data_IF_563381703425
#
_entry.id   IF_563381703425
#
_cell.length_a   1.000
_cell.length_b   1.000
_cell.length_c   1.000
_cell.angle_alpha   90.00
_cell.angle_beta   90.00
_cell.angle_gamma   90.00
#
_symmetry.space_group_name_H-M   'P 1'
#
loop_
_entity.id
_entity.type
_entity.pdbx_description
1 polymer ?
#
# COMPACT_ATOMS: atom_id res chain seq x y z
N UNK A 1 9.53 -5.41 -13.52
CA UNK A 1 8.92 -3.98 -13.99
C UNK A 1 8.95 -3.12 -12.80
N UNK A 2 9.63 -1.89 -13.03
CA UNK A 2 9.32 -0.35 -12.64
C UNK A 2 8.62 0.54 -12.49
N UNK A 3 8.36 1.37 -11.61
CA UNK A 3 7.64 2.67 -11.72
C UNK A 3 5.62 1.74 -11.55
N UNK A 4 5.85 0.74 -10.92
CA UNK A 4 4.03 0.49 -10.52
C UNK A 4 3.41 0.39 -9.05
N UNK A 5 2.85 0.51 -8.64
CA UNK A 5 2.25 1.02 -7.28
C UNK A 5 2.41 -0.37 -6.32
N UNK A 6 2.79 -1.77 -6.78
CA UNK A 6 3.35 -2.67 -6.30
C UNK A 6 4.60 -2.85 -6.40
N UNK A 7 5.29 -2.43 -7.31
CA UNK A 7 7.05 -2.05 -7.45
C UNK A 7 7.13 -1.12 -6.10
N UNK A 8 6.84 -0.15 -6.20
CA UNK A 8 7.00 1.15 -4.92
C UNK A 8 6.53 0.42 -3.58
N UNK A 9 5.19 -0.28 -3.29
CA UNK A 9 5.14 -0.46 -2.15
C UNK A 9 5.63 -2.03 -1.55
N UNK A 10 6.31 -2.98 -2.11
CA UNK A 10 7.00 -4.00 -2.81
C UNK A 10 8.30 -3.69 -1.31
N UNK A 11 9.11 -2.78 -2.27
CA UNK A 11 10.43 -2.09 -1.61
C UNK A 11 10.16 -1.56 -0.36
N UNK A 12 8.52 -0.45 -0.29
CA UNK A 12 9.00 0.42 0.91
C UNK A 12 8.56 -1.00 1.94
N UNK A 13 7.75 -1.76 1.52
CA UNK A 13 7.59 -2.79 2.51
C UNK A 13 8.67 -3.56 2.77
N UNK A 14 9.51 -3.92 2.36
CA UNK A 14 10.97 -4.15 2.50
C UNK A 14 12.21 -3.75 3.44
N UNK A 15 12.06 -1.99 2.97
CA UNK A 15 12.42 -1.28 3.97
C UNK A 15 11.87 -1.39 5.41
N UNK A 16 10.48 -1.60 5.68
CA UNK A 16 9.99 -1.55 6.80
C UNK A 16 10.39 -2.93 7.97
N UNK A 17 9.95 -4.04 7.13
CA UNK A 17 10.05 -5.59 7.60
C UNK A 17 10.79 -6.22 7.34
N UNK A 18 11.82 -5.66 6.49
CA UNK A 18 13.15 -6.33 6.31
C UNK A 18 13.06 -8.02 5.61
N UNK A 19 12.06 -8.21 4.82
CA UNK A 19 11.45 -9.17 4.35
C UNK A 19 10.33 -8.76 3.02
N UNK A 20 10.60 -10.01 2.14
CA UNK A 20 9.87 -9.61 0.85
C UNK A 20 8.14 -9.71 1.47
N UNK A 21 7.13 -8.90 1.09
CA UNK A 21 5.83 -9.29 1.27
C UNK A 21 5.26 -10.32 0.28
N UNK A 22 5.65 -11.00 -0.30
CA UNK A 22 4.76 -11.62 -1.26
C UNK A 22 3.97 -11.24 -2.53
N UNK A 23 3.83 -9.26 -2.47
CA UNK A 23 3.46 -9.10 -3.94
C UNK A 23 3.69 -9.80 -5.33
N UNK A 24 2.60 -9.74 -6.16
CA UNK A 24 2.54 -10.00 -7.56
C UNK A 24 1.22 -9.31 -8.50
N UNK A 25 1.78 -8.50 -9.58
CA UNK A 25 0.94 -8.24 -10.17
C UNK A 25 0.13 -7.03 -9.18
N UNK A 26 -1.27 -7.22 -9.64
CA UNK A 26 -2.08 -6.58 -9.67
C UNK A 26 -2.50 -6.38 -7.77
N UNK A 27 -2.34 -4.26 -7.20
CA UNK A 27 -2.54 -3.82 -6.35
C UNK A 27 -3.61 -3.68 -5.54
N UNK A 28 -4.55 -4.01 -6.20
CA UNK A 28 -5.68 -4.36 -5.56
C UNK A 28 -5.64 -6.03 -4.51
N UNK A 29 -4.86 -6.83 -5.21
CA UNK A 29 -4.73 -8.30 -4.52
C UNK A 29 -3.71 -7.92 -3.97
N UNK A 30 -2.87 -6.98 -3.87
CA UNK A 30 -1.89 -7.06 -2.52
C UNK A 30 -1.76 -7.76 -1.17
N UNK A 31 -3.41 -7.14 -0.73
CA UNK A 31 -3.69 -7.36 1.03
C UNK A 31 -3.95 -9.03 0.92
N UNK A 32 -4.58 -9.45 0.26
CA UNK A 32 -4.96 -10.76 0.13
C UNK A 32 -3.52 -12.03 0.42
N UNK A 33 -2.23 -11.20 -1.02
CA UNK A 33 -1.27 -11.71 -1.27
C UNK A 33 -0.79 -11.87 0.05
N UNK A 34 -0.55 -10.63 0.80
CA UNK A 34 0.29 -10.72 2.21
C UNK A 34 -0.55 -11.62 3.06
N UNK A 35 -1.56 -11.60 3.26
CA UNK A 35 -1.84 -12.37 4.61
C UNK A 35 -2.29 -14.32 3.70
N UNK A 36 -1.72 -13.87 3.27
CA UNK A 36 -1.79 -15.79 2.39
C UNK A 36 -0.06 -16.12 2.53
N UNK A 37 0.84 -14.92 2.64
CA UNK A 37 1.76 -15.57 2.82
C UNK A 37 2.70 -15.08 3.86
N UNK A 38 2.04 -14.32 4.86
CA UNK A 38 2.21 -14.30 6.26
C UNK A 38 1.44 -13.95 7.31
N UNK A 39 0.08 -14.53 6.90
CA UNK A 39 -0.96 -14.52 7.69
C UNK A 39 -0.73 -14.90 9.34
N UNK A 40 0.77 -15.04 9.45
CA UNK A 40 0.77 -15.52 11.52
C UNK A 40 1.19 -13.96 11.85
N UNK A 41 1.99 -13.02 10.98
CA UNK A 41 2.24 -11.84 11.31
C UNK A 41 1.09 -10.07 10.97
N UNK A 42 0.07 -10.87 10.12
CA UNK A 42 -1.05 -9.29 9.64
C UNK A 42 -2.29 -10.64 9.75
N UNK A 43 -2.99 -9.45 9.68
CA UNK A 43 -4.71 -9.66 10.01
C UNK A 43 -5.15 -8.61 8.96
N UNK A 44 -6.37 -9.33 8.29
CA UNK A 44 -7.54 -7.96 7.71
C UNK A 44 -7.74 -7.20 8.75
N UNK A 45 -8.27 -6.09 8.43
CA UNK A 45 -9.21 -4.87 8.43
C UNK A 45 -9.69 -3.87 7.98
N UNK A 46 -10.76 -3.66 8.72
CA UNK A 46 -11.14 -2.00 7.81
C UNK A 46 -10.67 -0.85 8.46
N UNK A 47 -10.20 -0.90 9.06
CA UNK A 47 -9.60 0.48 9.98
C UNK A 47 -7.64 0.27 9.73
N UNK A 48 -6.59 0.49 9.43
CA UNK A 48 -5.71 1.00 9.46
C UNK A 48 -4.71 0.75 10.92
N UNK A 49 -3.72 0.20 11.11
CA UNK A 49 -2.63 0.53 11.86
C UNK A 49 -1.63 1.34 11.14
N UNK A 50 -0.46 2.02 11.74
CA UNK A 50 0.95 2.25 11.42
C UNK A 50 1.56 0.61 10.67
N UNK A 51 2.02 0.88 9.62
CA UNK A 51 2.94 -0.22 9.13
C UNK A 51 1.77 -0.89 8.27
N UNK A 52 0.37 -0.70 8.07
CA UNK A 52 -0.44 -1.72 7.33
C UNK A 52 -0.46 -1.34 6.09
N UNK A 53 -0.58 -2.30 5.17
CA UNK A 53 -0.61 -2.97 3.65
C UNK A 53 -2.17 -2.17 3.09
N UNK A 54 -2.32 -1.35 2.62
CA UNK A 54 -3.80 -1.16 2.12
C UNK A 54 -4.33 -1.50 0.43
N UNK A 55 -5.19 -2.16 0.31
CA UNK A 55 -5.20 -2.26 -1.29
C UNK A 55 -6.31 -1.69 -2.22
N UNK A 56 -6.26 -0.75 -2.73
CA UNK A 56 -7.87 0.12 -3.61
C UNK A 56 -8.36 -0.72 -4.41
N UNK A 57 -9.54 -0.94 -4.10
CA UNK A 57 -10.24 -2.20 -5.01
C UNK A 57 -10.68 -1.43 -6.38
N UNK A 58 -11.20 -0.45 -6.09
CA UNK A 58 -11.75 0.03 -7.05
C UNK A 58 -10.83 0.60 -7.85
N UNK A 59 -9.32 0.50 -7.81
CA UNK A 59 -8.65 1.35 -8.60
C UNK A 59 -7.50 0.78 -9.24
N UNK A 60 -7.52 -0.22 -8.52
CA UNK A 60 -5.84 -1.47 -8.61
C UNK A 60 -4.84 -0.65 -8.19
N UNK A 61 -4.90 -0.30 -6.94
CA UNK A 61 -3.88 0.06 -5.68
C UNK A 61 -3.53 -0.19 -4.62
N UNK A 62 -2.03 -0.29 -4.88
CA UNK A 62 -1.83 -0.42 -3.24
C UNK A 62 -0.93 0.38 -2.61
N UNK A 63 -0.57 0.78 -1.72
CA UNK A 63 0.38 1.74 -0.76
C UNK A 63 0.55 1.27 0.90
N UNK A 64 1.48 1.96 1.49
CA UNK A 64 1.99 1.83 3.04
C UNK A 64 1.11 3.08 3.94
N UNK A 65 0.44 2.26 5.42
CA UNK A 65 0.42 3.03 5.80
C UNK A 65 1.28 3.88 7.04
N UNK A 66 2.02 4.81 7.18
CA UNK A 66 3.04 5.11 7.84
C UNK A 66 2.81 5.89 9.55
N UNK A 67 1.85 6.28 9.48
CA UNK A 67 1.20 7.03 10.67
C UNK A 67 -0.59 7.06 10.64
N UNK A 68 -0.85 6.76 11.72
CA UNK A 68 -2.28 7.32 12.16
C UNK A 68 -2.62 7.89 13.26
N UNK A 69 -3.29 9.30 13.18
CA UNK A 69 -3.66 10.64 14.06
C UNK A 69 -5.10 10.49 14.29
N UNK A 70 -5.71 10.15 15.13
CA UNK A 70 -7.17 9.76 15.13
C UNK A 70 -7.83 9.63 13.60
N UNK A 71 -8.43 9.72 13.09
CA UNK A 71 -8.78 9.39 11.74
C UNK A 71 -7.94 10.04 10.28
N UNK A 72 -7.04 10.65 10.66
CA UNK A 72 -5.95 11.44 9.75
C UNK A 72 -4.48 10.40 9.29
N UNK A 73 -4.69 9.59 8.23
CA UNK A 73 -3.88 8.63 7.94
C UNK A 73 -2.47 9.23 7.28
N UNK A 74 -1.50 8.79 7.54
CA UNK A 74 -0.09 9.19 6.47
C UNK A 74 0.21 7.75 5.77
N UNK A 75 -0.20 8.18 4.33
CA UNK A 75 0.16 7.49 3.43
C UNK A 75 1.43 7.49 2.76
N UNK A 76 2.73 6.79 2.00
CA UNK A 76 3.18 6.69 1.19
C UNK A 76 2.51 5.77 -0.19
N UNK A 77 2.88 6.06 -1.28
CA UNK A 77 2.27 5.37 -2.40
C UNK A 77 3.03 5.80 -3.62
N UNK A 78 3.03 5.14 -4.38
CA UNK A 78 3.77 5.63 -5.76
C UNK A 78 3.13 5.17 -6.99
N UNK A 79 3.85 5.16 -8.28
CA UNK A 79 3.04 5.25 -9.79
C UNK A 79 1.78 6.42 -9.44
N UNK A 80 1.93 7.55 -9.76
CA UNK A 80 0.88 8.60 -9.07
C UNK A 80 0.32 9.47 -10.50
N UNK A 81 0.87 8.84 -11.72
CA UNK A 81 0.76 9.45 -12.91
C UNK A 81 0.05 8.19 -13.51
N UNK A 82 0.34 7.08 -13.24
CA UNK A 82 -0.60 5.50 -13.33
C UNK A 82 0.00 5.27 -14.79
N UNK A 83 2.06 4.91 -14.93
CA UNK A 83 2.13 4.48 -16.28
C UNK A 83 2.96 3.98 -15.41
N UNK A 84 3.85 2.95 -16.83
CA UNK A 84 4.77 2.03 -16.16
C UNK A 84 6.35 2.60 -16.69
N UNK A 85 6.97 3.24 -15.36
CA UNK A 85 7.65 4.16 -15.00
C UNK A 85 9.66 3.26 -15.29
N UNK A 86 10.10 4.17 -16.14
CA UNK A 86 11.42 4.08 -16.20
C UNK A 86 12.06 3.25 -14.72
N UNK A 87 13.22 2.99 -13.79
CA UNK A 87 13.59 3.16 -12.62
C UNK A 87 14.13 4.60 -12.11
N UNK A 88 14.57 5.52 -13.10
CA UNK A 88 14.95 6.82 -13.23
C UNK A 88 14.10 7.59 -12.24
N UNK A 89 12.64 7.01 -13.34
CA UNK A 89 11.38 8.30 -12.83
C UNK A 89 10.99 7.31 -11.91
N UNK A 90 10.63 6.02 -11.68
CA UNK A 90 9.87 5.79 -10.20
C UNK A 90 10.75 5.82 -9.00
N UNK A 91 11.97 5.91 -9.12
CA UNK A 91 12.15 7.10 -7.71
C UNK A 91 11.68 8.38 -7.07
N UNK A 92 11.18 9.14 -8.01
CA UNK A 92 10.52 10.06 -7.85
C UNK A 92 9.41 10.44 -8.16
N UNK A 93 8.53 9.27 -8.33
CA UNK A 93 7.16 8.98 -8.59
C UNK A 93 6.31 8.32 -7.64
N UNK A 94 6.63 8.84 -6.14
CA UNK A 94 6.02 8.80 -5.16
C UNK A 94 5.95 9.31 -4.51
N UNK A 95 4.69 9.52 -3.53
CA UNK A 95 4.40 10.67 -2.49
C UNK A 95 4.18 10.16 -0.82
N UNK A 96 4.71 11.09 0.22
CA UNK A 96 3.70 10.56 1.64
C UNK A 96 2.73 12.16 1.52
N UNK A 97 1.69 11.39 1.62
CA UNK A 97 0.28 12.32 1.57
C UNK A 97 -0.58 11.96 2.86
N UNK A 98 -1.53 12.60 3.50
CA UNK A 98 -2.32 12.56 4.70
C UNK A 98 -3.83 13.01 3.96
N UNK A 99 -4.50 11.65 4.22
CA UNK A 99 -5.99 11.19 4.16
C UNK A 99 -6.98 11.15 5.17
N UNK A 100 -7.88 11.32 5.25
CA UNK A 100 -9.11 10.83 6.42
C UNK A 100 -8.92 9.38 5.68
N UNK A 101 -9.14 8.92 6.36
CA UNK A 101 -10.19 7.42 6.47
C UNK A 101 -11.00 7.24 5.15
N UNK A 102 -12.31 8.11 5.46
CA UNK A 102 -13.42 8.45 4.70
C UNK A 102 -12.20 8.85 3.39
N UNK A 103 -11.91 9.91 2.88
CA UNK A 103 -11.11 10.23 1.82
C UNK A 103 -10.17 9.34 1.47
N UNK A 104 -9.81 8.52 2.02
CA UNK A 104 -8.62 7.08 1.17
C UNK A 104 -9.81 6.36 0.79
N UNK A 105 -11.23 6.34 1.35
CA UNK A 105 -12.13 5.37 0.89
C UNK A 105 -12.77 5.77 -0.16
N UNK A 106 -12.93 7.20 -0.10
CA UNK A 106 -13.32 7.28 -1.24
C UNK A 106 -12.36 7.40 -2.58
N UNK A 107 -10.93 8.03 -2.57
CA UNK A 107 -10.00 8.05 -3.59
C UNK A 107 -10.20 6.76 -4.10
N UNK A 108 -9.69 5.48 -3.26
CA UNK A 108 -9.66 4.08 -3.91
C UNK A 108 -10.65 3.47 -4.29
N UNK A 109 -12.41 3.70 -4.39
CA UNK A 109 -13.26 3.53 -4.60
C UNK A 109 -13.34 1.97 -3.24
N UNK A 110 -13.46 2.25 -2.20
CA UNK A 110 -13.16 1.08 -1.30
C UNK A 110 -11.91 0.66 -1.45
N UNK A 111 -11.49 0.09 -0.14
CA UNK A 111 -10.03 -0.43 0.54
C UNK A 111 -9.96 -0.69 1.73
N UNK A 112 -9.20 -1.99 1.83
CA UNK A 112 -8.86 -3.12 2.55
C UNK A 112 -7.42 -2.87 3.23
N UNK A 113 -7.33 -3.11 4.28
CA UNK A 113 -6.12 -3.18 5.03
C UNK A 113 -5.60 -4.09 5.41
N UNK A 114 -4.36 -4.67 5.25
CA UNK A 114 -3.56 -5.78 5.94
C UNK A 114 -2.94 -5.19 7.39
N UNK A 115 -2.90 -5.17 8.91
CA UNK A 115 -2.66 -4.73 9.74
C UNK A 115 -1.14 -5.97 10.36
N UNK A 116 -0.17 -5.22 10.59
CA UNK A 116 0.55 -5.90 11.99
C UNK A 116 -0.08 -6.32 12.64
N UNK A 117 0.35 -7.38 13.18
CA UNK A 117 -0.17 -7.66 14.85
C UNK A 117 0.91 -7.45 15.95
#
# INVERSE_FOLDING_TARGET
>A
MYGQCTWFAWGRFYELYGYSPGFIGDGWKCVDQLLKTHGDKFERSTTPKPGAVFSGIGRNHVGIVIAVDGDTLTIQEGNLDGKTNTFKEAQTDWHTKKYTLSQLRTAMQGVVFANPK
#
